data_IF_843585507613
#
_entry.id   IF_843585507613
#
_cell.length_a   1.000
_cell.length_b   1.000
_cell.length_c   1.000
_cell.angle_alpha   90.00
_cell.angle_beta   90.00
_cell.angle_gamma   90.00
#
_symmetry.space_group_name_H-M   'P 1'
#
loop_
_entity.id
_entity.type
_entity.pdbx_description
1 polymer ?
#
# COMPACT_ATOMS: atom_id res chain seq x y z
N UNK A 1 18.45 19.83 -0.94
CA UNK A 1 17.67 21.02 -2.13
C UNK A 1 16.23 20.50 -1.78
N UNK A 2 15.63 21.85 -1.74
CA UNK A 2 14.49 21.91 -1.32
C UNK A 2 13.86 21.78 -2.65
N UNK A 3 13.09 20.59 -3.44
CA UNK A 3 12.58 20.62 -4.65
C UNK A 3 11.24 21.80 -4.50
N UNK A 4 11.24 22.76 -5.09
CA UNK A 4 10.06 23.23 -5.61
C UNK A 4 9.14 22.79 -6.87
N UNK A 5 7.65 22.53 -5.92
CA UNK A 5 6.73 21.71 -7.18
C UNK A 5 5.72 22.84 -7.59
N UNK A 6 5.76 22.57 -8.71
CA UNK A 6 4.25 23.41 -9.73
C UNK A 6 3.18 23.15 -8.57
N UNK A 7 2.37 24.06 -8.92
CA UNK A 7 1.04 24.15 -8.17
C UNK A 7 -0.32 23.18 -8.66
N UNK A 8 0.39 22.65 -9.74
CA UNK A 8 -0.55 21.72 -10.53
C UNK A 8 -0.62 20.18 -10.43
N UNK A 9 0.83 20.18 -9.29
CA UNK A 9 0.87 18.49 -8.64
C UNK A 9 0.09 17.49 -7.65
N UNK A 10 -0.61 17.32 -8.85
CA UNK A 10 -2.14 16.82 -7.92
C UNK A 10 -1.49 15.28 -7.18
N UNK A 11 -0.46 15.01 -6.95
CA UNK A 11 0.19 13.89 -5.72
C UNK A 11 0.86 14.88 -5.03
N UNK A 12 0.74 14.98 -3.72
CA UNK A 12 1.40 15.36 -2.89
C UNK A 12 2.74 14.99 -2.37
N UNK A 13 3.97 16.06 -1.81
CA UNK A 13 5.37 15.18 -2.04
C UNK A 13 5.82 14.33 -0.65
N UNK A 14 4.53 13.91 -0.23
CA UNK A 14 4.45 12.64 0.84
C UNK A 14 3.67 11.65 0.32
N UNK A 15 3.48 11.58 -1.14
CA UNK A 15 2.92 10.48 -1.22
C UNK A 15 3.95 9.85 -2.53
N UNK A 16 4.92 10.26 -2.54
CA UNK A 16 6.11 9.57 -3.26
C UNK A 16 7.37 9.75 -2.03
N UNK A 17 8.11 8.52 -1.42
CA UNK A 17 8.93 8.16 -0.59
C UNK A 17 9.99 7.08 -1.90
N UNK A 18 11.32 8.27 -1.68
CA UNK A 18 12.30 7.91 -1.90
C UNK A 18 13.08 6.95 -1.01
N UNK A 19 13.15 6.13 -0.49
CA UNK A 19 14.14 5.77 0.90
C UNK A 19 13.61 4.14 0.70
N UNK A 20 15.10 3.35 0.81
CA UNK A 20 15.38 2.24 0.76
C UNK A 20 14.19 1.02 1.63
N UNK A 21 13.55 0.08 1.21
CA UNK A 21 12.60 -0.55 1.94
C UNK A 21 13.97 -2.07 1.90
N UNK A 22 14.23 -2.06 3.35
CA UNK A 22 15.52 -3.24 3.38
C UNK A 22 14.47 -4.80 3.65
N UNK A 23 15.10 -5.77 3.33
CA UNK A 23 14.38 -7.10 3.56
C UNK A 23 14.09 -7.50 5.08
N UNK A 24 13.38 -7.93 5.57
CA UNK A 24 12.76 -8.28 6.76
C UNK A 24 12.44 -7.16 7.33
N UNK A 25 12.29 -5.82 6.95
CA UNK A 25 10.86 -5.01 7.14
C UNK A 25 9.80 -4.48 6.23
N UNK A 26 8.72 -3.53 7.21
CA UNK A 26 7.74 -3.24 6.65
C UNK A 26 7.74 -1.87 6.30
N UNK A 27 7.11 -1.41 5.56
CA UNK A 27 6.38 -0.15 5.46
C UNK A 27 5.10 -0.03 6.20
N UNK A 28 4.79 0.81 6.71
CA UNK A 28 3.84 1.26 7.24
C UNK A 28 3.28 2.55 7.24
N UNK A 29 1.92 2.79 6.45
CA UNK A 29 1.10 3.51 5.80
C UNK A 29 -0.32 3.86 6.02
N UNK A 30 -0.24 5.02 7.64
CA UNK A 30 -1.30 5.57 7.80
C UNK A 30 -2.46 6.46 6.57
N UNK A 31 -3.45 6.11 6.02
CA UNK A 31 -4.21 6.90 5.67
C UNK A 31 -5.95 7.22 6.01
N UNK A 32 -6.00 8.36 5.56
CA UNK A 32 -7.79 8.62 5.98
C UNK A 32 -8.34 9.00 4.68
N UNK A 33 -9.33 8.23 5.04
CA UNK A 33 -10.34 8.37 3.25
C UNK A 33 -11.68 8.61 3.83
N UNK A 34 -11.99 9.98 3.02
CA UNK A 34 -13.50 10.66 3.19
C UNK A 34 -14.53 10.25 2.37
N UNK A 35 -14.50 9.52 1.32
CA UNK A 35 -14.64 8.91 0.29
C UNK A 35 -15.25 7.57 0.18
N UNK A 36 -15.90 6.53 0.78
CA UNK A 36 -16.29 5.38 0.37
C UNK A 36 -15.63 4.69 -0.99
N UNK A 37 -16.45 5.45 -2.18
CA UNK A 37 -15.91 4.70 -3.46
C UNK A 37 -14.09 5.19 -3.83
N UNK A 38 -13.36 5.19 -2.73
CA UNK A 38 -11.87 5.46 -2.99
C UNK A 38 -11.29 4.59 -3.08
N UNK A 39 -10.12 4.25 -4.67
CA UNK A 39 -9.41 3.61 -4.83
C UNK A 39 -7.99 3.63 -4.98
N UNK A 40 -7.47 3.20 -3.71
CA UNK A 40 -5.90 3.39 -3.39
C UNK A 40 -4.98 2.23 -3.65
N UNK A 41 -4.08 2.97 -4.73
CA UNK A 41 -2.82 1.94 -5.32
C UNK A 41 -1.78 2.60 -4.31
N UNK A 42 -0.87 1.30 -4.35
CA UNK A 42 0.42 1.80 -3.83
C UNK A 42 1.51 0.41 -4.31
N UNK A 43 2.04 1.84 -4.97
CA UNK A 43 3.29 0.58 -5.70
C UNK A 43 4.94 0.83 -5.07
N UNK A 44 5.26 -0.31 -4.87
CA UNK A 44 7.07 -0.61 -4.85
C UNK A 44 7.51 -0.58 -5.98
N UNK A 45 8.55 0.46 -5.75
CA UNK A 45 9.60 0.24 -7.16
C UNK A 45 11.18 0.73 -7.06
N UNK A 46 12.01 0.02 -7.57
CA UNK A 46 13.31 0.44 -7.89
C UNK A 46 13.54 1.90 -8.07
N UNK A 47 14.55 1.95 -8.39
CA UNK A 47 15.58 3.13 -8.56
C UNK A 47 14.88 4.18 -9.95
N UNK A 48 14.69 3.29 -10.56
CA UNK A 48 14.14 3.76 -12.07
C UNK A 48 12.42 3.97 -12.16
N UNK A 49 11.76 3.80 -11.33
CA UNK A 49 10.23 3.57 -10.89
C UNK A 49 10.07 2.52 -11.89
N UNK A 50 10.57 1.09 -12.25
CA UNK A 50 10.27 0.01 -12.27
C UNK A 50 9.56 -0.76 -11.19
N UNK A 51 7.80 -0.63 -11.36
CA UNK A 51 7.19 -1.31 -10.09
C UNK A 51 7.20 -2.98 -9.81
N UNK A 52 7.55 -3.45 -8.39
CA UNK A 52 7.84 -4.40 -8.43
C UNK A 52 6.00 -5.41 -8.39
N UNK A 53 5.82 -4.48 -7.17
CA UNK A 53 4.73 -5.23 -6.19
C UNK A 53 3.20 -3.84 -6.89
N UNK A 54 2.10 -3.68 -6.94
CA UNK A 54 1.57 -2.92 -6.79
C UNK A 54 -0.11 -3.54 -5.53
N UNK A 55 -0.48 -2.88 -4.90
CA UNK A 55 -1.05 -3.11 -3.72
C UNK A 55 -2.40 -2.45 -4.28
N UNK A 56 -3.66 -3.09 -4.27
CA UNK A 56 -4.56 -1.84 -4.00
C UNK A 56 -5.95 -2.39 -3.65
N UNK A 57 -6.31 -1.21 -3.11
CA UNK A 57 -7.49 -1.10 -1.82
C UNK A 57 -8.84 -0.31 -2.36
N UNK A 58 -9.78 -1.60 -2.84
CA UNK A 58 -10.92 -1.07 -3.35
C UNK A 58 -12.13 -0.82 -2.30
N UNK A 59 -12.70 0.13 -1.85
CA UNK A 59 -13.13 0.57 -0.25
C UNK A 59 -14.22 -0.06 -0.81
N UNK A 60 -15.15 0.26 -1.88
CA UNK A 60 -16.44 -0.25 -2.34
C UNK A 60 -16.69 -1.72 -2.15
N UNK A 61 -16.10 -2.17 -2.65
CA UNK A 61 -16.48 -3.28 -2.35
C UNK A 61 -15.49 -4.48 -1.68
N UNK A 62 -14.81 -3.81 0.00
CA UNK A 62 -13.94 -4.15 0.72
C UNK A 62 -12.74 -5.35 0.32
N UNK A 63 -12.58 -5.22 -0.68
CA UNK A 63 -11.15 -5.86 -1.11
C UNK A 63 -9.95 -5.04 -1.35
N UNK A 64 -8.81 -6.11 -0.89
CA UNK A 64 -7.98 -5.76 -1.05
C UNK A 64 -6.82 -6.43 -1.87
N UNK A 65 -6.40 -5.93 -3.15
CA UNK A 65 -6.03 -6.80 -4.37
C UNK A 65 -4.36 -6.68 -4.20
N UNK A 66 -3.21 -7.65 -5.10
CA UNK A 66 -1.69 -6.88 -4.92
C UNK A 66 -1.61 -8.12 -6.90
N UNK A 67 -0.92 -7.38 -6.82
CA UNK A 67 -0.28 -7.38 -8.49
C UNK A 67 1.25 -7.60 -8.38
N UNK A 68 2.10 -8.95 -8.46
CA UNK A 68 3.60 -8.59 -8.99
C UNK A 68 3.86 -8.29 -10.20
N UNK A 69 4.07 -6.62 -10.91
CA UNK A 69 4.38 -6.76 -12.42
C UNK A 69 4.80 -8.01 -12.77
N UNK A 70 4.77 -7.55 -14.31
CA UNK A 70 5.69 -8.82 -15.48
C UNK A 70 5.42 -10.19 -14.74
N UNK A 71 5.12 -10.55 -13.23
CA UNK A 71 4.42 -11.96 -12.81
C UNK A 71 2.78 -12.33 -12.82
N UNK A 72 2.57 -11.42 -12.61
CA UNK A 72 0.69 -11.49 -12.52
C UNK A 72 0.09 -10.88 -13.67
N UNK A 73 -0.58 -12.15 -14.55
CA UNK A 73 -1.09 -11.03 -15.94
C UNK A 73 -2.45 -10.10 -15.31
N UNK A 74 -3.24 -10.60 -14.23
CA UNK A 74 -3.98 -9.43 -13.65
C UNK A 74 -3.99 -9.17 -11.93
N UNK A 75 -4.83 -8.34 -11.54
CA UNK A 75 -4.48 -8.22 -9.92
C UNK A 75 -5.49 -9.29 -9.21
N UNK A 76 -4.70 -9.97 -8.57
CA UNK A 76 -4.92 -10.87 -7.99
C UNK A 76 -5.69 -10.93 -6.56
N UNK A 77 -6.90 -11.13 -6.29
CA UNK A 77 -8.06 -10.92 -5.39
C UNK A 77 -7.00 -11.52 -4.11
N UNK A 78 -6.82 -10.51 -2.68
CA UNK A 78 -5.77 -11.20 -1.76
C UNK A 78 -6.51 -11.26 -0.34
N UNK A 79 -7.59 -10.29 -0.09
CA UNK A 79 -8.12 -10.09 1.05
C UNK A 79 -9.36 -9.38 1.03
N UNK A 80 -10.80 -10.14 1.45
CA UNK A 80 -11.43 -9.24 1.75
C UNK A 80 -12.27 -8.66 3.58
N UNK A 81 -12.00 -7.28 3.63
CA UNK A 81 -12.03 -6.52 4.62
C UNK A 81 -13.26 -5.98 4.69
N UNK A 82 -14.45 -6.22 4.32
CA UNK A 82 -15.64 -5.81 4.53
C UNK A 82 -16.72 -7.34 4.03
N UNK A 83 -17.07 -7.81 4.74
CA UNK A 83 -17.95 -9.44 4.15
C UNK A 83 -19.22 -9.32 4.16
N UNK A 84 -20.05 -8.41 5.26
CA UNK A 84 -21.44 -8.27 5.29
C UNK A 84 -21.81 -6.28 5.35
N UNK A 85 -23.35 -6.78 5.13
CA UNK A 85 -23.97 -5.41 5.26
C UNK A 85 -23.95 -4.72 7.06
N UNK A 86 -23.02 -5.66 7.81
CA UNK A 86 -22.87 -4.89 8.81
C UNK A 86 -21.87 -4.91 9.03
N UNK A 87 -20.45 -5.21 8.27
CA UNK A 87 -19.36 -4.05 8.79
C UNK A 87 -19.27 -2.73 8.10
N UNK A 88 -20.06 -1.97 8.77
CA UNK A 88 -20.60 -0.98 8.02
C UNK A 88 -19.13 -0.36 8.68
N UNK A 89 -18.10 0.67 7.51
CA UNK A 89 -16.89 0.94 7.84
C UNK A 89 -15.90 0.53 8.60
N UNK A 90 -15.32 -0.78 8.42
CA UNK A 90 -14.45 -1.05 9.03
C UNK A 90 -12.92 0.02 8.49
N UNK A 91 -12.67 0.79 9.67
CA UNK A 91 -12.01 1.84 9.91
C UNK A 91 -10.22 1.49 9.77
N UNK A 92 -10.33 0.83 8.38
CA UNK A 92 -8.89 0.60 8.11
C UNK A 92 -8.49 1.86 7.54
N UNK A 93 -7.58 1.86 8.20
CA UNK A 93 -6.45 3.42 8.41
C UNK A 93 -5.16 3.10 8.58
N UNK A 94 -4.74 1.84 8.32
CA UNK A 94 -3.63 1.27 7.89
C UNK A 94 -2.83 0.07 7.28
N UNK A 95 -2.32 -0.02 6.29
CA UNK A 95 -2.05 -0.95 5.61
C UNK A 95 -0.44 -1.10 5.84
N UNK A 96 -0.18 -2.22 6.11
CA UNK A 96 1.78 -2.54 5.96
C UNK A 96 1.97 -3.33 4.91
N UNK A 97 3.51 -3.36 4.42
CA UNK A 97 3.50 -4.00 3.48
C UNK A 97 5.55 -4.50 4.03
N UNK A 98 4.99 -5.68 4.67
CA UNK A 98 6.45 -6.55 4.56
C UNK A 98 7.30 -6.85 3.21
N UNK A 99 8.64 -7.05 3.47
CA UNK A 99 9.22 -7.28 2.33
C UNK A 99 10.18 -8.69 2.66
N UNK A 100 10.11 -10.25 2.45
CA UNK A 100 10.82 -10.65 2.51
C UNK A 100 12.21 -11.28 1.33
N UNK A 101 12.63 -12.42 1.71
CA UNK A 101 13.25 -12.37 0.36
C UNK A 101 12.63 -13.12 -0.88
N UNK A 102 11.89 -14.03 -0.62
CA UNK A 102 10.79 -14.15 -1.43
C UNK A 102 9.61 -14.46 -1.25
N UNK A 103 8.78 -13.51 -0.55
CA UNK A 103 7.60 -13.22 -0.76
C UNK A 103 7.03 -11.74 0.11
N UNK A 104 6.07 -11.20 -0.33
CA UNK A 104 5.60 -9.96 0.19
C UNK A 104 4.66 -10.60 1.37
N UNK A 105 4.44 -9.53 2.42
CA UNK A 105 3.64 -9.91 3.10
C UNK A 105 2.93 -8.49 3.32
N UNK A 106 1.14 -8.49 3.27
CA UNK A 106 0.24 -7.41 3.17
C UNK A 106 -0.83 -7.40 3.86
N UNK A 107 -1.01 -6.60 5.14
CA UNK A 107 -1.55 -6.48 6.37
C UNK A 107 -3.04 -5.20 6.29
N UNK A 108 -3.90 -5.41 6.60
CA UNK A 108 -4.70 -4.39 6.86
C UNK A 108 -5.31 -4.18 8.00
N UNK A 109 -4.49 -3.02 8.64
CA UNK A 109 -4.90 -2.74 10.32
C UNK A 109 -5.74 -1.70 10.58
N UNK A 110 -6.28 -1.48 11.90
CA UNK A 110 -7.31 -0.17 12.44
C UNK A 110 -6.62 0.65 13.54
N UNK A 111 -5.84 1.01 13.20
CA UNK A 111 -4.69 2.10 14.33
C UNK A 111 -5.24 1.99 15.88
N UNK A 112 -6.64 2.23 15.87
CA UNK A 112 -7.53 2.35 17.48
C UNK A 112 -8.27 1.12 17.66
N UNK A 113 -7.73 0.32 17.34
CA UNK A 113 -7.87 -0.99 18.53
C UNK A 113 -6.74 -1.62 18.47
N UNK A 114 -6.67 -2.57 19.76
CA UNK A 114 -5.31 -3.09 20.37
C UNK A 114 -5.47 -4.55 19.77
N UNK A 115 -4.73 -4.43 18.60
CA UNK A 115 -4.92 -6.53 17.95
C UNK A 115 -5.53 -6.75 17.05
N UNK A 116 -5.94 -5.78 16.25
CA UNK A 116 -6.77 -6.58 14.91
C UNK A 116 -6.00 -6.07 13.68
N UNK A 117 -5.55 -7.00 12.78
CA UNK A 117 -5.49 -7.82 11.99
C UNK A 117 -6.85 -7.15 11.30
N UNK A 118 -7.58 -6.90 10.50
CA UNK A 118 -8.40 -6.94 9.95
C UNK A 118 -8.41 -8.01 8.96
N UNK A 119 -7.16 -8.31 7.72
CA UNK A 119 -7.23 -9.17 7.10
C UNK A 119 -5.90 -9.05 6.71
N UNK A 120 -4.92 -10.08 6.24
CA UNK A 120 -3.75 -10.37 5.71
C UNK A 120 -3.35 -11.04 4.83
N UNK A 121 -2.46 -10.86 3.67
CA UNK A 121 -2.11 -11.85 2.90
C UNK A 121 -1.19 -12.02 2.16
N UNK A 122 -0.37 -13.09 1.55
CA UNK A 122 1.40 -13.18 1.52
C UNK A 122 1.23 -13.75 -0.21
N UNK A 123 2.44 -13.36 -0.29
CA UNK A 123 1.96 -13.36 -1.80
C UNK A 123 3.79 -13.45 -2.36
N UNK A 124 4.34 -14.93 -2.92
CA UNK A 124 5.20 -15.27 -3.34
C UNK A 124 6.24 -15.23 -4.19
N UNK A 125 7.17 -14.64 -4.91
CA UNK A 125 8.06 -14.54 -5.92
C UNK A 125 8.34 -12.82 -6.25
N UNK A 126 9.76 -12.79 -6.78
CA UNK A 126 10.12 -11.68 -7.03
C UNK A 126 10.30 -11.55 -8.13
N UNK A 127 10.12 -10.66 -9.47
CA UNK A 127 10.75 -10.03 -10.77
C UNK A 127 11.97 -9.35 -10.44
N UNK A 128 11.51 -8.23 -9.72
CA UNK A 128 13.07 -7.36 -9.05
C UNK A 128 13.65 -8.26 -7.77
N UNK A 129 14.98 -7.99 -7.54
CA UNK A 129 15.11 -8.17 -6.35
C UNK A 129 14.77 -7.52 -5.35
N UNK A 130 14.38 -8.05 -4.02
CA UNK A 130 14.14 -7.54 -3.08
C UNK A 130 14.69 -6.47 -2.58
N UNK A 131 16.33 -6.48 -3.15
CA UNK A 131 17.22 -5.56 -2.54
C UNK A 131 17.04 -4.27 -3.20
N UNK A 132 16.60 -4.15 -4.53
CA UNK A 132 16.34 -3.17 -5.23
C UNK A 132 15.36 -2.30 -5.10
N UNK A 133 14.57 -2.45 -4.24
CA UNK A 133 13.28 -1.58 -3.78
C UNK A 133 13.74 -0.56 -3.14
N UNK A 134 13.60 0.49 -3.67
CA UNK A 134 14.16 1.96 -3.14
C UNK A 134 12.68 3.35 -3.46
N UNK A 135 11.69 2.75 -3.41
CA UNK A 135 10.77 4.01 -3.27
C UNK A 135 9.03 3.07 -3.30
N UNK A 136 8.67 3.72 -2.68
CA UNK A 136 6.89 3.73 -2.17
C UNK A 136 6.07 4.94 -2.89
N UNK A 137 5.38 4.93 -4.27
CA UNK A 137 4.37 5.56 -4.38
C UNK A 137 3.35 5.26 -4.29
N UNK A 138 2.50 6.51 -3.63
CA UNK A 138 0.59 6.55 -3.02
C UNK A 138 0.10 7.15 -4.37
N UNK A 139 -1.03 6.90 -4.61
CA UNK A 139 -2.33 6.88 -5.48
C UNK A 139 -3.81 7.01 -4.86
N UNK A 140 -4.52 7.77 -5.37
CA UNK A 140 -5.81 7.73 -4.84
C UNK A 140 -7.23 8.09 -6.00
N UNK A 141 -8.17 7.37 -6.30
CA UNK A 141 -8.87 7.99 -7.56
C UNK A 141 -9.86 9.27 -6.46
N UNK A 142 -10.06 9.57 -5.31
CA UNK A 142 -10.34 10.53 -4.61
C UNK A 142 -9.22 11.55 -4.30
N UNK A 143 -9.55 13.18 -4.34
CA UNK A 143 -8.64 14.16 -3.78
C UNK A 143 -9.22 14.26 -1.90
N UNK A 144 -10.05 13.03 -1.81
CA UNK A 144 -10.06 13.71 -0.45
C UNK A 144 -9.85 12.84 0.35
N UNK A 145 -8.73 11.70 -0.43
CA UNK A 145 -7.93 10.67 0.74
C UNK A 145 -6.65 11.29 0.82
N UNK A 146 -6.26 11.07 2.44
CA UNK A 146 -5.44 11.72 2.85
C UNK A 146 -4.22 10.88 3.18
N UNK A 147 -2.88 10.73 2.71
CA UNK A 147 -1.91 9.96 3.68
C UNK A 147 -0.95 10.53 4.26
N UNK A 148 -1.04 10.25 5.78
CA UNK A 148 -0.70 11.13 6.79
C UNK A 148 0.18 10.99 7.52
N UNK A 149 0.99 9.59 7.51
CA UNK A 149 2.27 9.25 8.09
C UNK A 149 2.58 8.00 7.28
N UNK A 150 3.78 7.66 7.35
CA UNK A 150 4.32 6.33 6.92
C UNK A 150 5.87 6.11 7.76
N UNK A 151 6.03 5.29 8.08
CA UNK A 151 7.36 4.13 8.63
C UNK A 151 7.49 3.25 8.13
N UNK A 152 9.49 2.73 8.00
CA UNK A 152 9.54 1.74 7.60
C UNK A 152 10.65 1.29 9.06
N UNK A 153 9.98 0.28 9.57
CA UNK A 153 10.44 -0.87 10.87
C UNK A 153 10.83 -2.39 10.62
N UNK A 154 11.68 -3.02 11.46
CA UNK A 154 11.95 -4.27 11.10
C UNK A 154 10.37 -5.16 11.26
N UNK A 155 10.35 -6.34 10.74
CA UNK A 155 9.59 -7.24 10.88
C UNK A 155 9.42 -7.75 11.82
#
# INVERSE_FOLDING_TARGET
MVEVRPESARVPGNWHIIKPIPINHKIIIRYYQYIFWSVITIRLTDKNEITALTVTIVHISGTLYARRVRLDNQNIRCAAFARTSVIRYAHIRQVEISVFPHQYKIAMRNPKGDHYVVEECIIYGHHLSPYDIQQAIFDATSNKTVFYAYYIEPV
#
